data_IF_975520118238
#
_entry.id   IF_975520118238
#
_cell.length_a   1.000
_cell.length_b   1.000
_cell.length_c   1.000
_cell.angle_alpha   90.00
_cell.angle_beta   90.00
_cell.angle_gamma   90.00
#
_symmetry.space_group_name_H-M   'P 1'
#
loop_
_entity.id
_entity.type
_entity.pdbx_description
1 polymer ?
#
# COMPACT_ATOMS: atom_id res chain seq x y z
N UNK A 1 7.89 -21.26 15.93
CA UNK A 1 7.35 -19.60 15.14
C UNK A 1 6.27 -19.12 15.63
N UNK A 2 5.52 -19.77 15.68
CA UNK A 2 3.63 -19.19 15.78
C UNK A 2 3.44 -18.89 17.42
N UNK A 3 2.84 -17.59 17.26
CA UNK A 3 2.05 -17.04 18.52
C UNK A 3 1.15 -16.83 18.40
N UNK A 4 -0.07 -17.87 18.60
CA UNK A 4 -1.60 -17.81 18.68
C UNK A 4 -1.73 -16.46 19.48
N UNK A 5 -1.33 -15.83 20.55
CA UNK A 5 -1.86 -14.61 20.97
C UNK A 5 -1.49 -13.73 20.36
N UNK A 6 -0.74 -13.67 19.24
CA UNK A 6 -0.16 -12.78 18.10
C UNK A 6 -1.12 -12.99 16.90
N UNK A 7 -1.47 -14.24 16.32
CA UNK A 7 -2.59 -14.15 15.44
C UNK A 7 -4.34 -13.65 15.99
N UNK A 8 -4.04 -14.19 17.11
CA UNK A 8 -5.77 -13.58 17.58
C UNK A 8 -5.68 -12.02 17.40
N UNK A 9 -4.75 -11.49 17.97
CA UNK A 9 -4.29 -10.06 17.72
C UNK A 9 -4.96 -9.35 16.34
N UNK A 10 -3.85 -10.13 15.21
CA UNK A 10 -3.95 -9.65 14.39
C UNK A 10 -5.12 -9.83 13.54
N UNK A 11 -5.56 -10.96 13.94
CA UNK A 11 -7.24 -11.62 12.99
C UNK A 11 -8.06 -10.18 13.15
N UNK A 12 -8.23 -9.59 14.32
CA UNK A 12 -8.78 -8.59 15.16
C UNK A 12 -8.74 -7.21 13.64
N UNK A 13 -7.36 -7.05 13.18
CA UNK A 13 -7.17 -6.14 12.50
C UNK A 13 -7.21 -6.18 11.25
N UNK A 14 -7.86 -7.28 10.81
CA UNK A 14 -8.03 -7.53 9.34
C UNK A 14 -9.30 -8.57 9.45
N UNK A 15 -10.39 -7.51 9.74
CA UNK A 15 -11.69 -8.62 9.51
C UNK A 15 -12.55 -9.49 8.39
N UNK A 16 -11.51 -8.79 7.19
CA UNK A 16 -12.08 -9.54 6.18
C UNK A 16 -11.22 -10.62 5.57
N UNK A 17 -10.03 -11.32 6.86
CA UNK A 17 -9.12 -12.26 6.66
C UNK A 17 -9.43 -13.40 7.35
N UNK A 18 -9.85 -14.67 6.56
CA UNK A 18 -10.28 -16.05 7.74
C UNK A 18 -9.11 -16.20 8.64
N UNK A 19 -9.04 -16.10 9.78
CA UNK A 19 -8.13 -16.50 10.79
C UNK A 19 -7.33 -17.99 10.58
N UNK A 20 -7.86 -18.48 10.20
CA UNK A 20 -7.42 -19.75 9.83
C UNK A 20 -6.19 -19.80 8.60
N UNK A 21 -6.58 -18.96 7.99
CA UNK A 21 -5.41 -18.67 7.05
C UNK A 21 -3.93 -17.60 7.84
N UNK A 22 -4.87 -17.10 8.80
CA UNK A 22 -3.18 -16.75 9.67
C UNK A 22 -2.50 -17.14 10.63
N UNK A 23 -1.07 -17.38 10.11
CA UNK A 23 -0.49 -18.75 11.01
C UNK A 23 0.10 -17.93 12.67
N UNK A 24 0.24 -16.59 12.52
CA UNK A 24 0.64 -15.86 13.79
C UNK A 24 2.02 -15.62 13.99
N UNK A 25 3.05 -15.91 12.55
CA UNK A 25 4.11 -14.83 12.99
C UNK A 25 4.91 -13.72 12.73
N UNK A 26 5.37 -13.47 13.93
CA UNK A 26 5.73 -12.15 14.54
C UNK A 26 6.30 -11.35 12.71
N UNK A 27 6.26 -10.46 12.53
CA UNK A 27 6.68 -9.56 11.50
C UNK A 27 8.39 -9.50 11.29
N UNK A 28 8.95 -9.68 12.38
CA UNK A 28 10.71 -9.09 12.57
C UNK A 28 11.10 -10.84 12.48
N UNK A 29 10.37 -11.67 12.68
CA UNK A 29 11.03 -13.67 12.47
C UNK A 29 10.38 -13.78 10.75
N UNK A 30 9.20 -13.28 10.58
CA UNK A 30 9.38 -13.19 8.77
C UNK A 30 10.14 -12.96 8.09
N UNK A 31 10.50 -11.79 8.25
CA UNK A 31 11.40 -11.32 7.48
C UNK A 31 12.59 -11.47 7.53
N UNK A 32 13.29 -12.04 8.67
CA UNK A 32 14.52 -12.61 8.68
C UNK A 32 13.99 -13.88 8.27
N UNK A 33 13.19 -14.58 8.22
CA UNK A 33 13.11 -15.82 7.08
C UNK A 33 13.06 -15.51 6.17
N UNK A 34 12.18 -14.78 5.34
CA UNK A 34 11.99 -14.29 4.22
C UNK A 34 13.61 -13.57 3.26
N UNK A 35 14.76 -12.79 4.03
CA UNK A 35 15.68 -12.37 3.34
C UNK A 35 16.78 -13.53 3.61
N UNK A 36 16.57 -15.27 4.41
CA UNK A 36 17.32 -15.81 4.27
C UNK A 36 16.61 -17.03 2.71
N UNK A 37 15.55 -17.20 2.85
CA UNK A 37 14.72 -17.80 1.90
C UNK A 37 14.84 -17.28 0.61
N UNK A 38 14.72 -16.13 0.23
CA UNK A 38 15.12 -15.08 -1.08
C UNK A 38 16.16 -15.64 -1.37
N UNK A 39 16.99 -15.89 -0.82
CA UNK A 39 18.71 -16.39 -1.53
C UNK A 39 18.83 -17.68 -1.93
N UNK A 40 17.55 -18.90 -2.02
CA UNK A 40 17.60 -20.04 -2.40
C UNK A 40 16.94 -20.12 -3.73
N UNK A 41 16.93 -21.25 -4.53
CA UNK A 41 16.14 -21.56 -5.83
C UNK A 41 14.73 -21.72 -5.50
N UNK A 42 14.09 -22.48 -4.37
CA UNK A 42 12.79 -22.15 -3.93
C UNK A 42 12.23 -21.06 -3.86
N UNK A 43 12.68 -19.84 -3.91
CA UNK A 43 12.25 -18.50 -4.07
C UNK A 43 11.46 -18.13 -5.48
N UNK A 44 12.26 -18.47 -6.92
CA UNK A 44 11.34 -18.02 -7.42
C UNK A 44 10.28 -19.61 -7.70
N UNK A 45 10.77 -20.23 -7.26
CA UNK A 45 9.27 -21.28 -7.15
C UNK A 45 8.48 -20.91 -6.39
N UNK A 46 8.80 -19.99 -5.64
CA UNK A 46 7.49 -19.61 -4.39
C UNK A 46 6.75 -18.45 -4.88
N UNK A 47 7.19 -17.73 -5.54
CA UNK A 47 6.78 -16.63 -6.45
C UNK A 47 5.51 -16.93 -7.62
N UNK A 48 6.49 -17.95 -7.92
CA UNK A 48 4.97 -18.86 -9.52
C UNK A 48 4.17 -19.55 -8.60
N UNK A 49 3.75 -19.70 -7.12
CA UNK A 49 2.53 -20.39 -6.73
C UNK A 49 1.60 -19.62 -5.98
N UNK A 50 0.40 -18.86 -7.14
CA UNK A 50 -0.22 -18.10 -7.13
C UNK A 50 -1.92 -18.52 -6.72
N UNK A 51 -2.27 -18.55 -5.69
CA UNK A 51 -2.65 -17.50 -4.84
C UNK A 51 -1.89 -18.51 -3.66
N UNK A 52 -1.25 -17.50 -2.96
CA UNK A 52 -0.93 -18.37 -1.44
C UNK A 52 -2.50 -18.68 -0.42
N UNK A 53 -1.96 -19.75 -0.23
CA UNK A 53 -2.90 -19.84 1.34
C UNK A 53 -3.09 -19.18 2.09
N UNK A 54 -1.60 -18.75 3.13
CA UNK A 54 -1.39 -17.82 4.26
C UNK A 54 -1.38 -16.35 4.27
N UNK A 55 -1.61 -15.80 5.13
CA UNK A 55 -1.48 -14.24 5.50
C UNK A 55 0.29 -14.02 5.00
N UNK A 56 0.85 -14.76 5.73
CA UNK A 56 2.46 -14.85 6.36
C UNK A 56 3.35 -14.82 4.61
N UNK A 57 2.68 -16.12 3.90
CA UNK A 57 3.09 -16.19 2.20
C UNK A 57 2.55 -14.83 1.69
N UNK A 58 1.59 -14.65 1.65
CA UNK A 58 1.82 -13.11 0.80
C UNK A 58 2.38 -11.84 1.30
N UNK A 59 2.77 -11.87 2.85
CA UNK A 59 3.49 -10.99 3.12
C UNK A 59 5.45 -11.18 2.99
N UNK A 60 5.50 -12.52 2.86
CA UNK A 60 6.84 -13.21 2.22
C UNK A 60 6.99 -12.50 0.39
N UNK A 61 5.87 -13.03 -0.02
CA UNK A 61 5.63 -12.75 -1.40
C UNK A 61 6.37 -10.96 -1.48
N UNK A 62 5.30 -10.13 -0.88
CA UNK A 62 5.74 -8.48 -1.05
C UNK A 62 7.19 -8.26 -0.69
N UNK A 63 7.43 -9.39 0.61
CA UNK A 63 8.89 -9.02 1.06
C UNK A 63 9.77 -8.91 0.06
N UNK A 64 9.84 -10.42 -0.97
CA UNK A 64 10.96 -11.03 -2.07
C UNK A 64 10.76 -9.87 -3.26
N UNK A 65 9.49 -9.16 -3.55
CA UNK A 65 9.82 -8.57 -4.84
C UNK A 65 9.74 -7.35 -4.51
N UNK A 66 9.81 -6.54 -3.45
CA UNK A 66 10.35 -5.24 -3.18
C UNK A 66 11.56 -5.59 -2.68
N UNK A 67 12.10 -6.52 -2.96
CA UNK A 67 13.85 -6.44 -2.43
C UNK A 67 14.50 -6.54 -4.22
N UNK A 68 13.82 -6.95 -5.25
CA UNK A 68 14.28 -7.04 -6.82
C UNK A 68 14.83 -5.32 -6.74
N UNK A 69 16.27 -5.34 -7.29
CA UNK A 69 16.67 -4.47 -7.65
C UNK A 69 16.52 -3.84 -9.56
N UNK A 70 15.92 -4.55 -10.72
CA UNK A 70 16.06 -4.97 -11.38
C UNK A 70 14.12 -4.34 -11.72
N UNK A 71 14.05 -2.68 -11.87
CA UNK A 71 13.11 -2.40 -12.01
C UNK A 71 11.75 -3.26 -12.90
N UNK A 72 11.98 -3.23 -14.23
CA UNK A 72 11.19 -3.98 -15.01
C UNK A 72 10.74 -5.71 -14.34
N UNK A 73 11.52 -6.11 -14.00
CA UNK A 73 11.53 -7.88 -13.40
C UNK A 73 10.67 -7.03 -12.01
N UNK A 74 10.86 -5.76 -11.49
CA UNK A 74 10.24 -6.49 -9.90
C UNK A 74 8.52 -5.40 -10.36
N UNK A 75 8.36 -4.86 -11.51
CA UNK A 75 7.56 -3.80 -11.49
C UNK A 75 6.32 -5.64 -12.73
N UNK A 76 6.72 -6.16 -12.77
CA UNK A 76 6.17 -7.40 -13.37
C UNK A 76 5.47 -8.43 -12.37
N UNK A 77 6.36 -8.58 -11.59
CA UNK A 77 5.93 -9.35 -10.27
C UNK A 77 5.24 -8.79 -9.97
N UNK A 78 5.29 -7.30 -9.00
CA UNK A 78 3.85 -6.09 -8.52
C UNK A 78 2.90 -6.64 -9.43
N UNK A 79 2.87 -6.18 -10.83
CA UNK A 79 1.38 -6.60 -11.43
C UNK A 79 1.08 -7.98 -11.32
N UNK A 80 1.63 -9.12 -11.38
CA UNK A 80 1.06 -10.12 -11.29
C UNK A 80 0.63 -11.18 -10.05
N UNK A 81 1.20 -10.04 -8.99
CA UNK A 81 0.80 -9.98 -7.56
C UNK A 81 -0.14 -9.48 -6.86
N UNK A 82 -0.76 -7.65 -7.78
CA UNK A 82 -1.81 -7.37 -7.17
C UNK A 82 -2.98 -7.59 -7.20
N UNK A 83 -3.44 -8.56 -8.31
CA UNK A 83 -4.73 -9.17 -8.17
C UNK A 83 -5.24 -10.68 -6.77
N UNK A 84 -3.93 -10.92 -6.28
CA UNK A 84 -3.87 -11.79 -5.25
C UNK A 84 -3.74 -10.99 -3.52
N UNK A 85 -3.78 -9.74 -3.65
CA UNK A 85 -3.27 -9.09 -2.07
C UNK A 85 -5.17 -8.68 -1.79
N UNK A 86 -5.56 -9.23 -0.96
CA UNK A 86 -7.00 -9.40 -0.09
C UNK A 86 -6.59 -8.49 1.36
N UNK A 87 -5.70 -7.90 1.81
CA UNK A 87 -5.98 -7.00 3.06
C UNK A 87 -4.83 -5.93 2.84
N UNK A 88 -5.08 -5.23 3.66
CA UNK A 88 -4.33 -3.25 3.77
C UNK A 88 -2.65 -3.78 4.25
N UNK A 89 -2.40 -5.15 5.09
CA UNK A 89 -0.79 -5.09 5.63
C UNK A 89 -0.35 -5.79 4.68
N UNK A 90 -0.59 -6.41 3.76
CA UNK A 90 0.28 -6.82 2.73
C UNK A 90 0.40 -6.24 1.48
N UNK A 91 -0.71 -5.24 1.52
CA UNK A 91 -0.58 -3.85 0.06
C UNK A 91 0.09 -2.57 0.60
N UNK A 92 0.12 -2.62 1.66
CA UNK A 92 0.60 -1.49 2.38
C UNK A 92 2.77 -1.57 2.58
N UNK A 93 2.91 -2.27 1.91
CA UNK A 93 4.54 -2.42 1.86
C UNK A 93 5.17 -1.28 1.47
N UNK A 94 5.95 -1.03 1.78
CA UNK A 94 7.43 -0.13 1.33
C UNK A 94 7.31 0.09 0.18
N UNK A 95 7.58 0.84 -0.89
CA UNK A 95 7.77 0.92 -2.56
C UNK A 95 8.99 0.38 -2.11
N UNK A 96 9.19 -0.68 -3.36
CA UNK A 96 10.22 -1.12 -4.10
C UNK A 96 11.27 -0.31 -4.02
N UNK A 97 12.88 -0.28 -3.88
CA UNK A 97 13.58 0.90 -3.94
C UNK A 97 13.78 1.40 -5.68
N UNK A 98 13.98 0.17 -6.35
CA UNK A 98 14.04 0.42 -7.72
C UNK A 98 13.02 1.62 -8.18
N UNK A 99 12.19 1.43 -7.60
CA UNK A 99 10.94 2.73 -8.10
C UNK A 99 11.41 3.89 -8.16
N UNK A 100 12.05 4.07 -6.89
CA UNK A 100 12.20 5.33 -7.15
C UNK A 100 13.17 6.05 -7.90
N UNK A 101 13.95 5.65 -8.91
CA UNK A 101 14.69 5.32 -10.12
C UNK A 101 14.11 5.99 -11.47
N UNK A 102 12.87 5.46 -11.71
CA UNK A 102 11.53 5.40 -12.77
C UNK A 102 10.57 6.08 -12.30
N UNK A 103 10.10 6.89 -11.93
CA UNK A 103 9.13 7.44 -11.00
C UNK A 103 8.37 8.14 -12.67
N UNK A 104 9.05 8.33 -13.85
CA UNK A 104 8.63 8.88 -15.02
C UNK A 104 7.72 7.79 -15.72
N UNK A 105 8.01 6.66 -15.43
CA UNK A 105 7.44 5.36 -16.46
C UNK A 105 6.46 4.52 -15.29
N UNK A 106 6.80 4.98 -13.84
CA UNK A 106 5.94 4.53 -12.90
C UNK A 106 4.61 4.93 -12.75
N UNK A 107 4.73 6.18 -13.33
CA UNK A 107 3.17 7.02 -13.28
C UNK A 107 2.49 6.83 -14.00
N UNK A 108 2.75 6.34 -15.07
CA UNK A 108 1.52 5.44 -16.27
C UNK A 108 1.24 4.04 -15.29
N UNK A 109 2.40 3.47 -14.93
CA UNK A 109 1.43 2.52 -13.93
C UNK A 109 0.50 2.34 -13.05
N UNK A 110 0.48 3.44 -12.04
CA UNK A 110 -0.11 4.03 -11.30
C UNK A 110 -1.37 4.81 -11.79
N UNK A 111 -1.32 5.62 -12.74
CA UNK A 111 -2.89 5.53 -13.15
C UNK A 111 -3.34 4.66 -13.80
N UNK A 112 -2.85 3.51 -14.31
CA UNK A 112 -3.51 2.23 -14.66
C UNK A 112 -3.91 1.39 -13.56
N UNK A 113 -3.14 1.83 -11.94
CA UNK A 113 -3.52 0.60 -11.23
C UNK A 113 -4.68 1.51 -10.22
N UNK A 114 -4.61 2.87 -10.10
CA UNK A 114 -5.77 3.67 -10.21
C UNK A 114 -6.97 3.65 -10.46
N UNK A 115 -7.72 3.58 -11.57
CA UNK A 115 -8.10 3.12 -12.19
C UNK A 115 -9.09 1.69 -12.96
N UNK A 116 -8.12 0.86 -11.88
CA UNK A 116 -8.46 -0.81 -12.12
C UNK A 116 -9.75 -1.13 -11.63
N UNK A 117 -10.62 -0.51 -10.72
CA UNK A 117 -11.90 -0.70 -9.94
C UNK A 117 -11.32 -2.10 -9.26
N UNK A 118 -9.94 -2.46 -8.75
CA UNK A 118 -9.91 -3.44 -7.54
C UNK A 118 -9.10 -2.75 -6.62
N UNK A 119 -10.20 -3.40 -5.62
CA UNK A 119 -9.37 -2.35 -4.10
C UNK A 119 -8.19 -2.21 -3.51
N UNK A 120 -7.54 -3.44 -3.70
CA UNK A 120 -6.24 -3.53 -3.45
C UNK A 120 -4.92 -3.00 -4.35
N UNK A 121 -5.38 -2.62 -5.60
CA UNK A 121 -4.97 -2.85 -6.37
C UNK A 121 -4.97 -1.11 -6.77
N UNK A 122 -5.80 -0.31 -6.98
CA UNK A 122 -6.41 1.39 -6.25
C UNK A 122 -5.61 1.29 -5.14
N UNK A 123 -5.19 0.55 -4.05
CA UNK A 123 -5.21 1.00 -2.80
C UNK A 123 -3.49 1.53 -2.71
N UNK A 124 -3.12 0.07 -3.70
CA UNK A 124 -1.29 0.11 -3.63
C UNK A 124 -0.84 1.44 -4.85
N UNK A 125 -1.58 1.84 -5.56
CA UNK A 125 -1.45 2.80 -6.44
C UNK A 125 -1.09 4.05 -6.09
N UNK A 126 -2.47 4.60 -5.29
CA UNK A 126 -2.39 5.70 -4.11
C UNK A 126 -1.36 5.61 -3.36
N UNK A 127 -1.23 4.23 -2.60
CA UNK A 127 0.03 4.58 -1.46
C UNK A 127 1.57 4.46 -2.52
N UNK A 128 1.46 4.07 -3.72
CA UNK A 128 2.82 4.51 -4.48
C UNK A 128 3.26 6.47 -4.31
N UNK A 129 1.94 7.28 -4.84
CA UNK A 129 1.88 8.25 -4.68
C UNK A 129 2.30 8.81 -3.21
N UNK A 130 2.02 8.45 -2.61
CA UNK A 130 1.81 8.92 -1.08
C UNK A 130 3.39 8.43 -0.92
N UNK A 131 4.30 7.73 -1.41
CA UNK A 131 5.81 7.32 -0.91
C UNK A 131 6.84 7.81 -1.56
N UNK A 132 6.15 7.85 -3.33
CA UNK A 132 6.97 8.24 -3.85
C UNK A 132 6.77 9.95 -4.91
N UNK A 133 5.51 10.16 -4.40
CA UNK A 133 5.61 11.59 -5.30
C UNK A 133 5.08 13.11 -4.40
N UNK A 134 5.32 12.93 -2.88
CA UNK A 134 4.88 14.10 -1.69
C UNK A 134 6.02 14.67 -1.95
N UNK A 135 7.51 14.54 -2.39
CA UNK A 135 8.63 15.12 -1.80
C UNK A 135 8.98 15.97 -3.24
N UNK A 136 10.43 15.59 -3.31
CA UNK A 136 11.17 16.40 -4.76
C UNK A 136 10.14 16.25 -5.88
N UNK A 137 9.50 14.93 -6.12
CA UNK A 137 9.18 14.91 -7.23
C UNK A 137 7.23 15.47 -7.42
N UNK A 138 7.14 16.06 -6.58
CA UNK A 138 5.73 16.34 -6.20
C UNK A 138 5.28 16.86 -7.60
N UNK A 139 4.01 17.17 -7.75
CA UNK A 139 3.22 17.96 -8.73
C UNK A 139 1.44 17.57 -8.42
N UNK A 140 0.74 19.06 -8.60
CA UNK A 140 -0.66 18.72 -7.90
C UNK A 140 -1.69 18.24 -8.46
N UNK A 141 -1.69 18.13 -10.01
CA UNK A 141 -1.94 16.61 -10.07
C UNK A 141 -1.90 15.34 -9.61
N UNK A 142 -1.17 15.12 -8.68
CA UNK A 142 -1.32 14.35 -7.88
C UNK A 142 -1.95 13.86 -6.75
N UNK A 143 -2.58 15.00 -6.80
CA UNK A 143 -3.31 15.30 -5.79
C UNK A 143 -5.33 15.04 -6.31
N UNK A 144 -5.00 15.43 -7.33
CA UNK A 144 -6.63 15.12 -8.23
C UNK A 144 -7.04 14.03 -8.75
N UNK A 145 -5.81 12.97 -9.05
CA UNK A 145 -5.82 11.48 -9.58
C UNK A 145 -6.45 10.83 -8.23
N UNK A 146 -6.35 11.32 -6.81
CA UNK A 146 -6.35 10.48 -5.80
C UNK A 146 -7.58 11.04 -5.60
N UNK A 147 -8.24 12.68 -5.54
CA UNK A 147 -9.40 13.44 -4.77
C UNK A 147 -10.43 12.64 -5.67
N UNK A 148 -10.00 12.49 -7.32
CA UNK A 148 -11.24 12.16 -7.92
C UNK A 148 -11.63 10.64 -8.60
N UNK A 149 -11.01 9.87 -7.31
CA UNK A 149 -11.61 8.43 -7.13
C UNK A 149 -12.94 8.53 -6.62
N UNK A 150 -13.50 7.41 -7.10
CA UNK A 150 -15.13 7.41 -6.57
C UNK A 150 -15.27 5.97 -6.09
N UNK A 151 -15.23 5.77 -4.61
CA UNK A 151 -15.31 4.44 -4.54
C UNK A 151 -16.17 4.29 -3.38
N UNK A 152 -16.79 2.89 -2.94
CA UNK A 152 -17.91 2.53 -1.88
C UNK A 152 -16.92 1.74 -0.95
N UNK A 153 -15.66 1.03 -1.43
CA UNK A 153 -14.65 0.86 -0.38
C UNK A 153 -13.82 1.47 0.74
N UNK A 154 -14.07 0.81 1.88
CA UNK A 154 -13.98 1.17 2.44
C UNK A 154 -12.14 1.64 2.83
N UNK A 155 -11.55 0.33 2.24
CA UNK A 155 -9.74 0.28 2.05
C UNK A 155 -9.27 1.26 1.23
N UNK A 156 -9.92 1.57 0.04
CA UNK A 156 -9.98 2.50 -0.95
C UNK A 156 -10.16 3.60 -0.42
N UNK A 157 -10.91 4.17 0.03
CA UNK A 157 -11.15 5.31 1.03
C UNK A 157 -10.59 6.24 2.01
N UNK A 158 -10.55 4.84 3.32
CA UNK A 158 -9.08 4.91 3.95
C UNK A 158 -7.78 5.38 3.64
N UNK A 159 -7.60 5.35 1.97
CA UNK A 159 -6.03 5.17 1.59
C UNK A 159 -6.12 7.03 0.97
N UNK A 160 -7.35 7.03 0.33
CA UNK A 160 -7.61 8.65 0.02
C UNK A 160 -7.03 9.16 0.94
N UNK A 161 -7.80 9.33 1.96
CA UNK A 161 -7.80 9.90 3.30
C UNK A 161 -6.65 10.05 3.97
N UNK A 162 -5.66 8.81 3.77
CA UNK A 162 -4.34 9.04 4.55
C UNK A 162 -3.34 9.85 3.27
N UNK A 163 -3.71 9.55 2.31
CA UNK A 163 -2.76 10.53 1.25
C UNK A 163 -2.99 11.49 1.37
N UNK A 164 -4.11 12.23 1.35
CA UNK A 164 -4.03 13.64 1.49
C UNK A 164 -4.01 14.30 3.33
N UNK A 165 -4.13 13.33 4.07
CA UNK A 165 -3.55 13.57 5.14
C UNK A 165 -1.92 14.03 5.06
N UNK A 166 -1.27 13.16 4.85
CA UNK A 166 0.22 13.08 4.53
C UNK A 166 0.50 14.10 3.44
N UNK A 167 -0.09 14.45 2.67
CA UNK A 167 0.14 15.64 1.71
C UNK A 167 -0.31 17.23 2.66
N UNK A 168 -1.32 17.39 3.43
CA UNK A 168 -1.43 18.08 3.91
C UNK A 168 0.48 18.64 4.93
N UNK A 169 0.82 17.64 5.12
CA UNK A 169 1.88 17.50 6.47
C UNK A 169 3.04 18.18 4.87
N UNK A 170 3.21 18.12 4.01
CA UNK A 170 4.06 18.08 2.72
C UNK A 170 4.22 19.19 2.26
N UNK A 171 2.88 19.26 1.19
CA UNK A 171 2.29 19.77 0.58
C UNK A 171 1.26 20.71 0.88
N UNK A 172 0.91 21.63 2.05
CA UNK A 172 -0.05 22.26 2.62
C UNK A 172 -0.67 22.98 1.36
N UNK A 173 0.26 23.88 1.31
CA UNK A 173 -0.94 25.22 -0.03
C UNK A 173 -1.59 24.60 -1.27
N UNK A 174 -0.77 23.44 -1.83
CA UNK A 174 -1.64 22.46 -2.65
C UNK A 174 -2.50 21.83 -2.10
N UNK A 175 -2.80 21.46 -0.95
CA UNK A 175 -3.82 20.85 -0.74
C UNK A 175 -4.75 21.07 0.05
N UNK A 176 -4.55 22.28 0.73
CA UNK A 176 -5.53 22.67 1.87
C UNK A 176 -6.88 23.06 1.28
N UNK A 177 -6.71 23.57 -0.46
CA UNK A 177 -8.23 24.11 -0.92
C UNK A 177 -9.10 23.01 -1.12
N UNK A 178 -8.86 21.38 -1.11
CA UNK A 178 -9.62 20.52 -1.06
C UNK A 178 -10.31 20.37 0.30
N UNK A 179 -9.58 21.11 1.44
CA UNK A 179 -10.97 20.68 2.38
C UNK A 179 -11.73 21.77 2.45
N UNK A 180 -11.07 23.21 2.30
CA UNK A 180 -11.66 23.93 2.04
C UNK A 180 -12.90 24.59 1.39
N UNK A 181 -12.90 23.88 -0.43
CA UNK A 181 -13.70 24.21 -1.23
C UNK A 181 -14.20 22.44 -0.92
N UNK A 182 -14.76 21.94 -0.38
CA UNK A 182 -15.21 20.55 -0.12
C UNK A 182 -15.18 19.79 -1.29
N UNK A 183 -14.02 19.87 -1.78
CA UNK A 183 -13.75 18.56 -2.96
C UNK A 183 -13.63 17.13 -2.80
N UNK A 184 -13.79 17.00 -1.84
CA UNK A 184 -13.75 15.26 -1.42
C UNK A 184 -15.29 14.73 -0.91
N UNK A 185 -15.13 13.92 -1.01
CA UNK A 185 -16.38 12.69 -0.89
C UNK A 185 -16.68 13.26 1.06
N UNK A 186 -17.85 13.27 1.52
CA UNK A 186 -18.34 13.57 2.93
C UNK A 186 -17.28 12.44 3.84
N UNK A 187 -17.31 11.57 3.43
CA UNK A 187 -16.81 10.48 4.63
C UNK A 187 -15.10 10.60 4.14
N UNK A 188 -14.43 10.88 3.27
CA UNK A 188 -13.18 11.21 2.90
C UNK A 188 -12.72 12.17 3.57
N UNK A 189 -13.38 13.23 3.36
CA UNK A 189 -13.24 14.53 4.05
C UNK A 189 -12.98 14.64 5.32
N UNK A 190 -13.81 14.07 5.99
CA UNK A 190 -13.75 14.02 7.51
C UNK A 190 -12.71 13.22 7.87
N UNK A 191 -12.64 11.79 7.31
CA UNK A 191 -11.18 10.77 7.66
C UNK A 191 -10.06 11.55 7.28
N UNK A 192 -9.98 12.50 6.51
CA UNK A 192 -9.01 13.48 6.21
C UNK A 192 -8.44 13.85 7.46
N UNK A 193 -9.40 14.86 7.71
CA UNK A 193 -9.20 15.71 9.23
C UNK A 193 -8.87 15.02 10.39
N UNK A 194 -9.76 14.34 10.39
CA UNK A 194 -9.39 13.43 11.53
C UNK A 194 -7.58 12.86 11.62
N UNK A 195 -7.16 12.75 10.36
CA UNK A 195 -5.71 11.55 10.27
C UNK A 195 -4.66 12.47 10.30
N UNK A 196 -5.25 13.93 10.11
CA UNK A 196 -4.20 15.12 9.61
C UNK A 196 -3.78 15.85 11.45
N UNK A 197 -5.56 15.40 12.11
CA UNK A 197 -5.10 16.23 13.40
C UNK A 197 -4.21 15.10 14.14
N UNK A 198 -4.99 13.25 14.16
CA UNK A 198 -4.01 12.77 14.90
C UNK A 198 -2.62 12.75 14.76
N UNK A 199 -2.08 13.71 13.56
CA UNK A 199 -0.85 13.10 12.91
C UNK A 199 0.70 14.31 13.60
N UNK A 200 0.69 13.47 14.35
CA UNK A 200 2.17 14.57 14.87
C UNK A 200 2.72 15.93 14.08
N UNK A 201 2.94 15.72 12.65
CA UNK A 201 3.58 16.49 11.90
C UNK A 201 2.52 17.58 11.27
N UNK A 202 1.63 17.99 11.74
CA UNK A 202 0.77 18.79 11.39
C UNK A 202 0.32 19.49 13.23
N UNK A 203 0.67 20.79 12.85
CA UNK A 203 1.04 21.65 14.42
C UNK A 203 -0.87 21.96 14.41
N UNK A 204 -1.42 22.16 15.90
CA UNK A 204 -2.43 22.71 15.98
C UNK A 204 -2.96 23.84 15.31
#
# INVERSE_FOLDING_TARGET
>A
MQDLKYRDFHSRLMPGIDKETIIGIRTPILRKFTKEFARTPGAEEFLTQLPHRYYEENNMHMMIITSISDYETCLAEIQRFLPYINNWATCDFPAPKCFAKHLGELLSEIQNWIVSGETYTVRYGIGMLMRLYLDDAFQPEYLEMAANITSEEYYVNMMIAWYLATALAKQWTATIPYLEERRLSEWVHRKTIQKAVESYRISP
#
